data_IF_661205408547
#
_entry.id   IF_661205408547
#
_cell.length_a   1.000
_cell.length_b   1.000
_cell.length_c   1.000
_cell.angle_alpha   90.00
_cell.angle_beta   90.00
_cell.angle_gamma   90.00
#
_symmetry.space_group_name_H-M   'P 1'
#
loop_
_entity.id
_entity.type
_entity.pdbx_description
1 polymer ?
#
# COMPACT_ATOMS: atom_id res chain seq x y z
N UNK A 1 -14.03 0.58 -2.68
CA UNK A 1 -14.10 -0.91 -3.79
C UNK A 1 -13.19 -0.76 -4.26
N UNK A 2 -12.47 -2.14 -4.10
CA UNK A 2 -11.58 -2.46 -5.19
C UNK A 2 -11.99 -2.97 -6.65
N UNK A 3 -10.89 -2.93 -7.49
CA UNK A 3 -11.12 -3.36 -8.70
C UNK A 3 -11.09 -4.59 -9.30
N UNK A 4 -11.86 -5.06 -9.96
CA UNK A 4 -11.34 -6.83 -10.89
C UNK A 4 -10.02 -7.87 -10.20
N UNK A 5 -9.30 -6.75 -10.39
CA UNK A 5 -7.77 -7.85 -9.68
C UNK A 5 -7.61 -7.37 -7.93
N UNK A 6 -8.83 -6.44 -7.30
CA UNK A 6 -8.13 -5.91 -6.03
C UNK A 6 -7.50 -4.93 -5.48
N UNK A 7 -7.30 -4.03 -6.67
CA UNK A 7 -6.55 -3.18 -5.79
C UNK A 7 -7.62 -1.71 -5.73
N UNK A 8 -7.09 -1.61 -4.82
CA UNK A 8 -7.29 -0.39 -3.77
C UNK A 8 -7.41 1.10 -4.36
N UNK A 9 -7.80 2.60 -4.47
CA UNK A 9 -7.59 3.48 -4.60
C UNK A 9 -5.76 3.58 -4.21
N UNK A 10 -5.53 3.18 -2.83
CA UNK A 10 -4.65 3.36 -2.47
C UNK A 10 -3.23 2.71 -3.10
N UNK A 11 -3.79 1.11 -3.47
CA UNK A 11 -2.45 0.46 -4.36
C UNK A 11 -1.63 0.96 -5.66
N UNK A 12 -2.92 2.06 -6.58
CA UNK A 12 -2.73 2.91 -7.28
C UNK A 12 -1.93 4.50 -7.08
N UNK A 13 -2.34 5.02 -5.88
CA UNK A 13 -1.69 5.94 -5.77
C UNK A 13 -0.02 5.38 -4.71
N UNK A 14 0.18 3.96 -4.22
CA UNK A 14 1.29 3.57 -3.42
C UNK A 14 2.29 3.58 -5.11
N UNK A 15 1.80 2.55 -6.19
CA UNK A 15 2.49 2.69 -7.32
C UNK A 15 2.51 4.05 -8.02
N UNK A 16 2.65 4.86 -7.90
CA UNK A 16 2.62 6.24 -8.60
C UNK A 16 3.23 7.02 -7.73
N UNK A 17 3.76 6.70 -6.31
CA UNK A 17 4.64 7.60 -5.74
C UNK A 17 4.00 8.66 -5.11
N UNK A 18 2.62 8.92 -5.01
CA UNK A 18 1.74 10.28 -4.56
C UNK A 18 1.78 10.24 -3.02
N UNK A 19 3.12 10.86 -2.30
CA UNK A 19 2.66 10.57 -0.70
C UNK A 19 1.54 11.69 -0.48
N UNK A 20 1.25 12.67 -0.96
CA UNK A 20 0.58 14.01 -0.90
C UNK A 20 -0.99 13.28 -1.29
N UNK A 21 -1.46 12.31 -1.57
CA UNK A 21 -2.72 11.73 -2.11
C UNK A 21 -2.60 10.98 -1.62
N UNK A 22 -1.95 10.10 -1.27
CA UNK A 22 -2.28 8.77 0.01
C UNK A 22 -2.49 9.40 1.50
N UNK A 23 -1.59 10.73 1.95
CA UNK A 23 -1.96 11.26 3.03
C UNK A 23 -3.16 11.52 2.94
N UNK A 24 -3.70 12.65 2.00
CA UNK A 24 -5.55 12.55 2.01
C UNK A 24 -6.20 11.82 2.02
N UNK A 25 -6.19 10.59 1.33
CA UNK A 25 -7.16 9.43 1.08
C UNK A 25 -7.43 8.33 2.05
N UNK A 26 -6.04 8.56 3.18
CA UNK A 26 -6.29 7.69 4.72
C UNK A 26 -6.81 9.01 5.61
N UNK A 27 -6.33 9.98 5.65
CA UNK A 27 -6.61 10.65 6.91
C UNK A 27 -8.07 11.65 6.53
N UNK A 28 -8.78 11.76 5.22
CA UNK A 28 -10.01 12.38 4.70
C UNK A 28 -10.99 11.48 4.22
N UNK A 29 -10.62 10.06 3.67
CA UNK A 29 -11.24 9.25 3.19
C UNK A 29 -11.44 7.55 4.11
N UNK A 30 -10.62 7.72 5.16
CA UNK A 30 -10.37 6.28 6.22
C UNK A 30 -10.51 5.15 5.42
N UNK A 31 -9.48 5.79 3.88
CA UNK A 31 -8.90 4.11 3.46
C UNK A 31 -7.59 3.41 3.78
N UNK A 32 -8.21 1.80 4.19
CA UNK A 32 -7.37 1.11 4.64
C UNK A 32 -6.07 1.01 3.97
N UNK A 33 -5.04 1.38 4.82
CA UNK A 33 -3.50 1.66 4.36
C UNK A 33 -3.07 -0.15 3.95
N UNK A 34 -4.05 -1.00 5.24
CA UNK A 34 -3.38 -2.42 4.59
C UNK A 34 -4.28 -3.73 3.99
N UNK A 35 -5.02 -3.12 2.89
CA UNK A 35 -5.81 -3.31 1.93
C UNK A 35 -4.57 -4.45 1.25
N UNK A 36 -4.73 -5.52 1.15
CA UNK A 36 -4.40 -6.60 -0.09
C UNK A 36 -5.23 -6.61 -1.01
N UNK A 37 -5.02 -6.72 -2.24
CA UNK A 37 -4.76 -7.27 -3.62
C UNK A 37 -5.20 -8.93 -4.03
N UNK A 38 -5.95 -9.10 -5.02
CA UNK A 38 -5.72 -10.77 -5.20
C UNK A 38 -4.93 -11.39 -5.34
N UNK A 39 -3.65 -10.81 -5.30
CA UNK A 39 -2.52 -11.10 -5.31
C UNK A 39 -2.14 -11.53 -3.85
N UNK A 40 -2.63 -10.52 -2.77
CA UNK A 40 -2.23 -10.80 -1.41
C UNK A 40 -0.71 -9.75 -1.22
N UNK A 41 -0.41 -8.72 -2.21
CA UNK A 41 0.15 -7.61 -2.27
C UNK A 41 -0.75 -6.72 -1.20
N UNK A 42 0.20 -6.16 -0.25
CA UNK A 42 -0.67 -4.81 0.40
C UNK A 42 -0.18 -3.87 -0.70
N UNK A 43 -0.68 -2.46 0.38
CA UNK A 43 -0.50 -1.20 -0.36
C UNK A 43 1.10 -0.80 -0.17
N UNK A 44 1.68 -1.82 0.73
CA UNK A 44 3.26 -1.53 0.82
C UNK A 44 4.21 -1.92 -0.40
N UNK A 45 3.35 -3.04 -0.60
CA UNK A 45 4.29 -3.99 -1.66
C UNK A 45 4.03 -2.99 -2.94
N UNK A 46 3.15 -2.37 -3.28
CA UNK A 46 3.00 -1.50 -4.41
C UNK A 46 3.85 0.03 -4.43
N UNK A 47 4.24 0.23 -2.85
CA UNK A 47 5.27 1.47 -2.71
C UNK A 47 6.40 0.83 -2.35
N UNK A 48 7.00 0.18 -2.98
CA UNK A 48 8.38 -0.38 -2.94
C UNK A 48 9.32 0.42 -3.10
N UNK A 49 8.92 1.25 -4.36
CA UNK A 49 10.04 2.37 -4.99
C UNK A 49 10.17 3.17 -4.71
N UNK A 50 8.62 3.72 -3.62
CA UNK A 50 8.43 5.12 -3.43
C UNK A 50 9.06 4.66 -1.85
N UNK A 51 10.18 5.60 -1.16
CA UNK A 51 10.50 5.15 -0.01
C UNK A 51 10.31 6.29 1.23
N UNK A 52 9.75 7.17 0.74
CA UNK A 52 8.91 8.18 1.17
C UNK A 52 7.09 7.87 1.57
N UNK A 53 6.62 7.35 0.62
CA UNK A 53 5.27 6.14 1.01
C UNK A 53 5.71 5.36 1.91
N UNK A 54 6.42 4.28 1.63
CA UNK A 54 6.65 3.39 2.84
C UNK A 54 7.17 3.30 3.77
N UNK A 55 7.63 4.86 4.52
CA UNK A 55 8.03 5.13 5.33
C UNK A 55 7.05 5.79 6.09
N UNK A 56 5.69 6.28 5.65
CA UNK A 56 4.96 6.58 5.86
C UNK A 56 3.92 5.59 6.33
N UNK A 57 3.78 4.79 5.43
CA UNK A 57 2.88 3.48 5.63
C UNK A 57 3.38 2.73 7.30
N UNK A 58 4.50 2.32 7.29
CA UNK A 58 5.33 1.57 8.18
C UNK A 58 4.93 2.70 9.65
N UNK A 59 5.34 4.11 9.19
CA UNK A 59 5.53 4.75 11.17
C UNK A 59 3.98 5.38 11.32
N UNK A 60 3.26 5.50 10.56
CA UNK A 60 2.15 6.59 10.90
C UNK A 60 0.83 5.34 10.69
N UNK A 61 0.57 4.48 9.60
CA UNK A 61 0.00 3.19 9.55
C UNK A 61 0.29 1.78 9.84
N UNK A 62 1.48 1.99 10.55
CA UNK A 62 1.97 0.92 11.53
C UNK A 62 1.93 -0.49 10.47
N UNK A 63 1.93 -0.97 8.97
CA UNK A 63 2.00 -1.75 8.27
C UNK A 63 3.17 -2.58 8.73
N UNK A 64 3.23 -3.58 8.53
CA UNK A 64 4.08 -5.20 8.61
C UNK A 64 5.10 -4.42 7.26
N UNK A 65 6.42 -4.77 7.62
CA UNK A 65 7.38 -4.42 6.28
C UNK A 65 7.71 -5.89 6.06
N UNK A 66 7.41 -6.61 6.73
CA UNK A 66 7.45 -8.38 6.77
C UNK A 66 5.90 -8.99 5.97
N UNK A 67 5.16 -8.11 6.21
CA UNK A 67 4.18 -8.73 5.34
C UNK A 67 4.60 -9.14 3.94
N UNK A 68 4.17 -10.60 3.85
CA UNK A 68 4.11 -11.34 2.36
C UNK A 68 2.79 -11.57 1.44
N UNK A 69 3.13 -11.28 0.06
CA UNK A 69 2.15 -12.02 -0.72
C UNK A 69 1.66 -13.24 -1.10
N UNK A 70 1.00 -13.95 -1.64
CA UNK A 70 0.94 -14.94 -2.33
C UNK A 70 1.43 -16.03 -2.49
N UNK A 71 2.74 -14.94 -3.10
CA UNK A 71 3.70 -15.85 -3.42
C UNK A 71 5.26 -16.26 -2.72
N UNK A 72 4.94 -15.27 -1.29
CA UNK A 72 5.87 -15.33 -0.29
C UNK A 72 7.07 -14.47 -0.42
N UNK A 73 6.78 -13.44 -1.53
CA UNK A 73 7.15 -12.12 -1.52
C UNK A 73 7.54 -11.58 -0.95
N UNK A 74 8.01 -10.03 0.30
CA UNK A 74 8.68 -9.00 0.95
C UNK A 74 8.12 -8.24 -0.12
N UNK A 75 7.59 -7.34 0.73
CA UNK A 75 8.52 -5.85 -0.46
C UNK A 75 9.55 -5.57 -1.08
N UNK A 76 10.97 -6.03 -0.77
CA UNK A 76 11.87 -6.10 -0.92
C UNK A 76 12.22 -7.19 -2.02
N UNK A 77 11.43 -7.67 -2.46
CA UNK A 77 11.50 -9.02 -3.23
C UNK A 77 10.94 -9.33 -4.61
#
# INVERSE_FOLDING_TARGET
VPDEYGYTVLHRVAENGSLHFMKYLIDHHHCDPMATNNSGETVLHRAAGHIDIVKYLINECHCDPMATDSYNRTILH
#
